data_IF_116473399911
#
_entry.id   IF_116473399911
#
_cell.length_a   1.000
_cell.length_b   1.000
_cell.length_c   1.000
_cell.angle_alpha   90.00
_cell.angle_beta   90.00
_cell.angle_gamma   90.00
#
_symmetry.space_group_name_H-M   'P 1'
#
loop_
_entity.id
_entity.type
_entity.pdbx_description
1 polymer ?
#
# COMPACT_ATOMS: atom_id res chain seq x y z
N UNK A 1 -3.64 4.95 18.57
CA UNK A 1 -2.70 5.92 17.76
C UNK A 1 -1.32 5.03 16.97
N UNK A 2 -1.60 4.30 16.34
CA UNK A 2 -1.12 2.87 15.61
C UNK A 2 -0.58 3.22 13.90
N UNK A 3 -0.74 4.28 13.60
CA UNK A 3 -1.18 4.68 12.12
C UNK A 3 0.72 4.95 12.07
N UNK A 4 1.29 4.12 10.83
CA UNK A 4 2.88 4.61 10.20
C UNK A 4 2.86 5.90 10.01
N UNK A 5 3.79 6.33 10.61
CA UNK A 5 4.25 7.39 10.47
C UNK A 5 4.06 8.41 12.07
N UNK A 6 3.46 8.45 12.41
CA UNK A 6 2.87 9.29 13.97
C UNK A 6 3.54 8.19 15.00
N UNK A 7 3.97 7.52 15.62
CA UNK A 7 4.56 6.97 16.70
C UNK A 7 6.27 7.46 16.30
N UNK A 8 6.83 7.46 14.33
CA UNK A 8 8.11 7.62 14.42
C UNK A 8 7.83 9.31 14.66
N UNK A 9 7.26 9.95 14.13
CA UNK A 9 7.36 11.36 14.33
C UNK A 9 7.00 11.81 15.73
N UNK A 10 5.95 11.04 16.52
CA UNK A 10 6.76 11.74 18.16
C UNK A 10 7.74 11.19 18.76
N UNK A 11 8.76 10.33 18.26
CA UNK A 11 9.55 9.90 18.63
C UNK A 11 11.04 10.45 18.63
N UNK A 12 10.93 11.57 16.88
CA UNK A 12 11.33 12.73 16.77
C UNK A 12 11.10 13.73 17.23
N UNK A 13 10.23 13.84 17.43
CA UNK A 13 9.45 15.43 18.70
C UNK A 13 10.00 15.39 19.82
N UNK A 14 10.18 14.08 20.87
CA UNK A 14 10.45 13.97 22.16
C UNK A 14 11.80 14.00 22.19
N UNK A 15 12.61 13.98 20.97
CA UNK A 15 14.07 13.98 20.94
C UNK A 15 15.01 12.82 20.79
N UNK A 16 13.82 11.52 20.60
CA UNK A 16 14.80 10.42 21.35
C UNK A 16 15.11 9.46 19.96
N UNK A 17 14.85 10.14 18.92
CA UNK A 17 15.42 9.82 17.60
C UNK A 17 15.93 10.85 16.55
N UNK A 18 16.79 10.86 15.43
CA UNK A 18 17.09 12.27 14.38
C UNK A 18 15.68 12.14 13.24
N UNK A 19 15.70 12.95 12.59
CA UNK A 19 14.53 13.30 11.90
C UNK A 19 15.00 11.87 10.57
N UNK A 20 16.16 11.78 10.56
CA UNK A 20 16.54 10.73 8.90
C UNK A 20 16.57 9.41 9.48
N UNK A 21 16.41 9.06 10.80
CA UNK A 21 16.18 8.00 11.60
C UNK A 21 14.65 7.58 11.43
N UNK A 22 14.04 8.75 12.18
CA UNK A 22 12.61 8.45 11.78
C UNK A 22 12.13 8.51 10.18
N UNK A 23 12.90 9.22 9.55
CA UNK A 23 12.32 9.00 7.79
C UNK A 23 12.21 7.73 7.61
N UNK A 24 13.62 7.35 7.46
CA UNK A 24 14.13 5.81 7.48
C UNK A 24 13.08 4.60 7.93
N UNK A 25 12.46 4.47 9.34
CA UNK A 25 11.65 3.87 9.58
C UNK A 25 10.03 3.80 9.17
N UNK A 26 9.87 4.97 8.91
CA UNK A 26 8.47 5.22 8.31
C UNK A 26 8.65 4.41 6.94
N UNK A 27 9.80 4.56 6.07
CA UNK A 27 10.14 4.00 4.59
C UNK A 27 9.67 2.45 5.06
N UNK A 28 11.06 1.71 6.05
CA UNK A 28 10.47 0.50 6.38
C UNK A 28 9.70 0.10 6.90
N UNK A 29 8.63 0.52 7.77
CA UNK A 29 7.24 0.31 8.16
C UNK A 29 6.51 0.07 7.18
N UNK A 30 6.24 1.18 6.51
CA UNK A 30 5.66 1.27 4.80
C UNK A 30 5.58 -0.19 3.36
N UNK A 31 7.08 -0.20 3.68
CA UNK A 31 7.41 -1.24 2.86
C UNK A 31 7.01 -2.72 3.45
N UNK A 32 6.96 -2.97 4.96
CA UNK A 32 6.85 -3.99 5.63
C UNK A 32 5.28 -4.31 5.86
N UNK A 33 4.53 -3.16 5.72
CA UNK A 33 2.96 -2.96 5.65
C UNK A 33 2.41 -3.67 4.13
N UNK A 34 3.23 -2.82 3.21
CA UNK A 34 2.44 -3.42 2.00
C UNK A 34 2.96 -4.55 1.30
N UNK A 35 4.52 -5.49 1.98
CA UNK A 35 4.36 -6.52 1.80
C UNK A 35 3.17 -7.46 2.91
N UNK A 36 3.06 -7.27 4.07
CA UNK A 36 2.16 -7.94 4.57
C UNK A 36 0.87 -7.72 3.98
N UNK A 37 0.14 -6.97 3.11
CA UNK A 37 -1.13 -6.70 2.69
C UNK A 37 -0.84 -7.97 1.22
N UNK A 38 0.46 -7.54 0.50
CA UNK A 38 0.36 -8.38 -0.53
C UNK A 38 0.78 -9.78 -0.19
N UNK A 39 1.24 -10.28 1.30
CA UNK A 39 1.04 -11.60 1.32
C UNK A 39 -0.08 -12.27 1.93
N UNK A 40 -0.84 -11.26 2.85
CA UNK A 40 -2.47 -11.74 2.77
C UNK A 40 -3.47 -11.82 1.29
N UNK A 41 -3.17 -10.65 0.66
CA UNK A 41 -4.06 -10.90 -0.76
C UNK A 41 -3.58 -12.28 -1.73
N UNK A 42 -2.49 -12.91 -1.57
CA UNK A 42 -1.81 -13.66 -2.32
C UNK A 42 -2.70 -14.96 -1.52
N UNK A 43 -3.05 -14.92 -0.57
CA UNK A 43 -3.56 -16.33 0.46
C UNK A 43 -5.61 -16.46 -0.26
N UNK A 44 -5.72 -15.25 -0.65
CA UNK A 44 -6.95 -15.46 -0.93
C UNK A 44 -7.49 -15.74 -2.33
N UNK A 45 -8.22 -16.72 -2.35
CA UNK A 45 -8.64 -17.17 -3.64
C UNK A 45 -9.46 -16.70 -4.48
N UNK A 46 -10.25 -15.61 -4.11
CA UNK A 46 -11.20 -14.95 -4.92
C UNK A 46 -10.45 -13.97 -5.00
N UNK A 47 -9.34 -12.92 -5.30
CA UNK A 47 -9.04 -11.92 -5.54
C UNK A 47 -8.94 -11.85 -6.84
N UNK A 48 -9.24 -11.22 -7.89
CA UNK A 48 -8.41 -11.04 -9.42
C UNK A 48 -7.49 -9.66 -8.88
N UNK A 49 -6.31 -10.22 -9.80
CA UNK A 49 -5.25 -9.12 -9.56
C UNK A 49 -5.42 -8.44 -10.81
N UNK A 50 -5.54 -6.62 -10.76
CA UNK A 50 -5.16 -5.74 -11.51
C UNK A 50 -4.10 -5.47 -11.88
N UNK A 51 -3.14 -5.51 -12.75
CA UNK A 51 -2.48 -4.47 -12.76
C UNK A 51 -2.41 -3.26 -13.61
N UNK A 52 -2.11 -1.77 -12.79
CA UNK A 52 -2.11 -1.26 -13.24
C UNK A 52 -0.96 -0.27 -13.90
N UNK A 53 0.09 -1.21 -14.41
CA UNK A 53 1.33 -0.19 -14.35
C UNK A 53 1.35 0.68 -15.62
N UNK A 54 1.76 1.38 -15.75
CA UNK A 54 1.90 2.42 -16.91
C UNK A 54 0.48 2.90 -17.16
N UNK A 55 -0.90 2.92 -16.65
CA UNK A 55 -2.07 3.35 -16.25
C UNK A 55 -1.75 4.74 -15.23
N UNK A 56 -2.40 6.09 -15.33
CA UNK A 56 -2.18 6.96 -14.26
C UNK A 56 -3.51 7.81 -14.32
N UNK A 57 -4.13 7.90 -15.13
CA UNK A 57 -5.55 8.59 -15.39
C UNK A 57 -6.54 7.77 -15.07
N UNK A 58 -7.63 7.79 -14.47
CA UNK A 58 -8.52 7.65 -13.76
C UNK A 58 -9.72 6.56 -14.61
N UNK A 59 -9.57 7.21 -15.85
CA UNK A 59 -10.51 6.34 -16.78
C UNK A 59 -10.01 5.27 -17.05
N UNK A 60 -9.05 5.04 -17.98
CA UNK A 60 -8.36 4.20 -17.78
C UNK A 60 -7.99 3.04 -16.55
N UNK A 61 -7.67 3.07 -15.99
CA UNK A 61 -7.84 2.62 -14.65
C UNK A 61 -9.23 1.84 -14.50
N UNK A 62 -10.30 3.07 -15.03
CA UNK A 62 -11.90 2.14 -14.63
C UNK A 62 -12.04 1.34 -16.03
N UNK A 63 -11.99 1.25 -16.91
CA UNK A 63 -12.00 0.79 -17.94
C UNK A 63 -11.08 -0.70 -17.89
N UNK A 64 -10.04 -0.82 -17.20
CA UNK A 64 -9.65 -1.67 -17.00
C UNK A 64 -10.03 -2.65 -15.99
N UNK A 65 -10.89 -2.16 -14.67
CA UNK A 65 -11.55 -2.96 -14.16
C UNK A 65 -13.06 -3.23 -14.42
N UNK A 66 -13.38 -2.51 -15.34
CA UNK A 66 -14.64 -2.64 -15.73
C UNK A 66 -14.39 -4.06 -16.60
N UNK A 67 -13.53 -4.00 -17.51
CA UNK A 67 -13.49 -5.21 -18.21
C UNK A 67 -13.34 -6.48 -17.61
N UNK A 68 -12.58 -6.77 -16.28
CA UNK A 68 -11.90 -7.72 -15.42
C UNK A 68 -13.69 -8.03 -14.70
N UNK A 69 -14.28 -7.09 -14.37
CA UNK A 69 -15.41 -7.49 -13.58
C UNK A 69 -16.23 -7.79 -14.45
N UNK A 70 -16.55 -7.45 -16.05
CA UNK A 70 -17.17 -8.19 -16.89
C UNK A 70 -16.58 -9.37 -17.28
N UNK A 71 -15.41 -10.04 -17.54
CA UNK A 71 -14.99 -11.41 -17.88
C UNK A 71 -15.20 -12.16 -16.97
N UNK A 72 -15.78 -11.82 -15.63
CA UNK A 72 -15.59 -12.93 -14.17
C UNK A 72 -17.06 -12.96 -14.64
N UNK A 73 -18.12 -12.34 -14.90
CA UNK A 73 -19.75 -12.41 -14.54
C UNK A 73 -19.98 -13.29 -16.00
N UNK A 74 -19.41 -13.38 -16.68
CA UNK A 74 -19.63 -14.24 -17.89
C UNK A 74 -19.34 -15.72 -18.21
#
# INVERSE_FOLDING_TARGET
MQAIGYKELVSFFDGTCRLEESVSFIKQRSRNYAKRQFTWFRQESDITWIDITGLFDPEGVFGKVLSAVEDRMG
#
